data_IF_569678662591
#
_entry.id   IF_569678662591
#
_cell.length_a   1.000
_cell.length_b   1.000
_cell.length_c   1.000
_cell.angle_alpha   90.00
_cell.angle_beta   90.00
_cell.angle_gamma   90.00
#
_symmetry.space_group_name_H-M   'P 1'
#
loop_
_entity.id
_entity.type
_entity.pdbx_description
1 polymer ?
#
# COMPACT_ATOMS: atom_id res chain seq x y z
N UNK A 1 -2.38 22.42 12.90
CA UNK A 1 -2.72 21.01 12.35
C UNK A 1 -1.46 20.65 11.58
N UNK A 2 -0.84 20.18 12.53
CA UNK A 2 0.44 19.33 12.27
C UNK A 2 0.68 18.63 11.11
N UNK A 3 1.53 18.95 10.35
CA UNK A 3 1.87 17.72 9.11
C UNK A 3 2.37 16.36 9.26
N UNK A 4 1.45 15.57 9.03
CA UNK A 4 1.63 14.06 8.95
C UNK A 4 3.00 13.76 8.05
N UNK A 5 4.10 13.01 9.04
CA UNK A 5 5.13 12.83 8.07
C UNK A 5 5.23 10.91 8.24
N UNK A 6 6.08 11.30 6.77
CA UNK A 6 6.10 10.11 6.62
C UNK A 6 7.21 9.23 6.32
N UNK A 7 7.67 7.93 6.30
CA UNK A 7 8.71 7.55 6.45
C UNK A 7 8.86 5.74 5.38
N UNK A 8 9.40 5.62 4.87
CA UNK A 8 9.63 4.36 4.35
C UNK A 8 10.78 4.02 4.04
N UNK A 9 10.99 2.27 4.69
CA UNK A 9 11.77 1.95 5.37
C UNK A 9 11.93 0.29 4.06
N UNK A 10 13.66 0.32 3.16
CA UNK A 10 13.34 -0.80 2.48
C UNK A 10 14.52 -1.72 2.82
N UNK A 11 14.36 -3.33 3.21
CA UNK A 11 14.90 -4.17 3.55
C UNK A 11 15.08 -5.12 2.61
N UNK A 12 16.42 -5.94 2.26
CA UNK A 12 16.92 -6.98 1.21
C UNK A 12 15.96 -7.89 1.89
N UNK A 13 14.62 -8.74 0.49
CA UNK A 13 14.62 -10.35 0.95
C UNK A 13 15.70 -11.36 1.39
N UNK A 14 16.59 -10.91 1.33
CA UNK A 14 17.87 -12.32 1.03
C UNK A 14 17.83 -12.44 2.31
N UNK A 15 18.12 -13.89 2.30
CA UNK A 15 17.64 -14.92 3.49
C UNK A 15 19.52 -15.10 4.18
N UNK A 16 19.81 -13.92 4.73
CA UNK A 16 21.05 -14.76 5.82
C UNK A 16 21.59 -13.55 6.52
N UNK A 17 21.50 -13.08 7.51
CA UNK A 17 22.15 -12.55 8.36
C UNK A 17 21.52 -11.01 8.79
N UNK A 18 21.63 -10.08 9.60
CA UNK A 18 21.42 -8.84 10.24
C UNK A 18 21.63 -8.10 8.99
N UNK A 19 20.82 -7.24 8.24
CA UNK A 19 21.08 -6.80 7.20
C UNK A 19 21.41 -5.15 7.96
N UNK A 20 22.10 -4.36 7.72
CA UNK A 20 22.98 -3.02 7.86
C UNK A 20 22.10 -2.01 6.49
N UNK A 21 21.51 -1.73 6.79
CA UNK A 21 21.20 -0.19 5.83
C UNK A 21 19.50 -0.53 5.03
N UNK A 22 18.67 -0.03 5.92
CA UNK A 22 17.68 0.43 5.69
C UNK A 22 17.82 1.60 4.92
N UNK A 23 17.31 1.80 3.68
CA UNK A 23 17.54 2.80 2.98
C UNK A 23 16.11 3.50 3.05
N UNK A 24 16.42 4.80 3.57
CA UNK A 24 14.76 5.80 4.42
C UNK A 24 15.18 6.57 3.02
N UNK A 25 13.89 6.47 2.55
CA UNK A 25 13.45 7.60 1.57
C UNK A 25 12.49 8.93 2.01
N UNK A 26 12.94 10.23 2.62
CA UNK A 26 12.15 11.21 2.50
C UNK A 26 11.44 11.71 0.87
N UNK A 27 10.01 11.41 0.95
CA UNK A 27 9.48 11.44 0.17
C UNK A 27 8.39 12.61 0.06
N UNK A 28 8.32 13.39 -0.85
CA UNK A 28 7.37 14.82 -0.56
C UNK A 28 5.63 14.66 -0.04
N UNK A 29 5.47 13.47 -1.13
CA UNK A 29 3.80 13.32 -0.59
C UNK A 29 3.86 11.87 -0.33
N UNK A 30 2.54 10.99 0.36
CA UNK A 30 2.17 9.86 -0.05
C UNK A 30 1.75 9.32 -1.15
N UNK A 31 1.03 10.23 -2.19
CA UNK A 31 0.92 9.35 -3.88
C UNK A 31 2.33 9.14 -4.22
N UNK A 32 3.27 9.87 -4.09
CA UNK A 32 4.53 9.62 -4.42
C UNK A 32 5.16 8.55 -4.10
N UNK A 33 5.22 8.34 -2.89
CA UNK A 33 5.72 7.43 -2.24
C UNK A 33 4.82 5.78 -2.41
N UNK A 34 4.02 5.94 -2.77
CA UNK A 34 3.36 4.76 -2.97
C UNK A 34 3.60 4.28 -4.76
N UNK A 35 3.23 5.51 -5.46
CA UNK A 35 4.31 5.53 -7.00
C UNK A 35 5.28 5.12 -6.83
N UNK A 36 6.61 5.34 -5.82
CA UNK A 36 7.73 4.13 -6.08
C UNK A 36 7.69 3.05 -5.81
N UNK A 37 6.97 2.90 -4.69
CA UNK A 37 6.97 1.36 -4.33
C UNK A 37 6.27 0.94 -5.18
N UNK A 38 5.06 0.89 -5.62
CA UNK A 38 4.58 0.22 -6.76
C UNK A 38 5.41 0.05 -7.93
N UNK A 39 5.77 1.25 -8.37
CA UNK A 39 6.66 1.21 -9.41
C UNK A 39 7.98 0.17 -9.64
N UNK A 40 8.53 0.08 -8.28
CA UNK A 40 9.81 -0.25 -8.07
C UNK A 40 9.57 -1.64 -8.19
N UNK A 41 8.44 -2.37 -7.69
CA UNK A 41 8.04 -3.74 -7.67
C UNK A 41 7.48 -4.23 -9.36
N UNK A 42 7.01 -2.92 -10.30
CA UNK A 42 6.37 -3.23 -11.26
C UNK A 42 7.50 -3.83 -12.52
N UNK A 43 8.76 -3.04 -12.02
CA UNK A 43 9.80 -3.11 -12.35
C UNK A 43 10.48 -3.76 -12.39
N UNK A 44 10.45 -5.11 -11.37
CA UNK A 44 11.10 -6.23 -10.98
C UNK A 44 12.22 -5.83 -10.22
N UNK A 45 12.86 -4.77 -10.35
CA UNK A 45 13.94 -4.22 -9.18
C UNK A 45 14.04 -4.30 -8.12
N UNK A 46 12.63 -4.03 -7.83
CA UNK A 46 11.96 -4.03 -6.37
C UNK A 46 11.32 -5.23 -5.59
N UNK A 47 11.90 -6.20 -6.82
CA UNK A 47 11.09 -8.10 -6.10
C UNK A 47 11.91 -8.46 -4.87
N UNK A 48 13.70 -8.21 -4.93
CA UNK A 48 14.58 -8.37 -3.39
C UNK A 48 13.66 -7.49 -2.78
N UNK A 49 13.08 -6.31 -2.31
CA UNK A 49 12.91 -5.59 -1.42
C UNK A 49 11.33 -5.97 -0.52
N UNK A 50 11.52 -5.65 0.69
CA UNK A 50 10.34 -5.42 1.23
C UNK A 50 10.63 -4.10 2.02
N UNK A 51 9.19 -3.46 1.73
CA UNK A 51 8.94 -2.47 2.15
C UNK A 51 8.14 -1.82 3.27
N UNK A 52 8.62 -1.13 4.54
CA UNK A 52 7.92 -0.46 5.31
C UNK A 52 7.26 0.94 5.33
N UNK A 53 6.10 1.30 5.35
CA UNK A 53 5.64 2.56 5.13
C UNK A 53 5.08 3.17 6.78
N UNK A 54 5.98 3.95 7.58
CA UNK A 54 5.31 4.47 8.56
C UNK A 54 4.74 5.87 8.86
N UNK A 55 3.42 6.25 8.99
CA UNK A 55 3.31 7.99 9.34
C UNK A 55 3.45 7.65 10.76
N UNK A 56 3.10 8.91 11.04
CA UNK A 56 3.65 9.46 12.36
C UNK A 56 3.66 11.31 12.42
N UNK A 57 3.49 11.66 13.59
CA UNK A 57 3.23 13.43 14.03
C UNK A 57 4.47 14.14 13.83
N UNK A 58 5.78 13.16 13.84
CA UNK A 58 7.41 13.90 13.84
C UNK A 58 8.46 12.75 12.68
N UNK A 59 9.36 12.53 12.17
CA UNK A 59 10.13 11.95 11.77
C UNK A 59 10.31 10.47 12.50
N UNK A 60 10.88 10.79 13.46
CA UNK A 60 11.10 9.79 14.45
C UNK A 60 9.67 8.72 14.58
N UNK A 61 8.91 9.08 15.21
CA UNK A 61 7.63 8.40 15.07
C UNK A 61 7.12 7.46 13.71
N UNK A 62 7.42 8.18 12.58
CA UNK A 62 6.89 7.45 11.44
C UNK A 62 8.16 7.10 10.87
N UNK A 63 9.57 6.74 11.51
CA UNK A 63 10.42 5.91 11.22
C UNK A 63 10.20 4.92 11.77
N UNK A 64 9.89 4.96 13.62
CA UNK A 64 9.68 3.69 13.92
C UNK A 64 8.30 2.99 13.88
N UNK A 65 7.39 3.66 13.09
CA UNK A 65 6.24 2.78 12.52
C UNK A 65 6.87 2.07 11.49
N UNK A 66 7.47 2.55 10.53
CA UNK A 66 7.96 1.70 9.59
C UNK A 66 9.11 0.53 9.17
N UNK A 67 9.95 1.07 10.73
CA UNK A 67 10.22 -0.13 11.09
C UNK A 67 9.54 -1.33 11.90
N UNK A 68 8.08 -0.81 12.18
CA UNK A 68 6.89 -1.80 12.64
C UNK A 68 6.35 -2.85 11.47
N UNK A 69 5.88 -1.73 10.09
CA UNK A 69 5.59 -2.50 9.16
C UNK A 69 6.58 -3.40 8.40
N UNK A 70 7.54 -2.92 8.36
CA UNK A 70 8.67 -4.29 7.99
C UNK A 70 8.37 -5.58 8.58
N UNK A 71 8.60 -5.26 10.25
CA UNK A 71 8.46 -6.84 10.79
C UNK A 71 6.87 -7.38 10.58
N UNK A 72 5.75 -7.17 10.36
CA UNK A 72 4.71 -6.55 10.06
C UNK A 72 4.46 -7.59 8.32
N UNK A 73 5.09 -7.18 7.64
CA UNK A 73 5.12 -7.26 6.41
C UNK A 73 5.81 -8.63 6.33
N UNK A 74 7.20 -9.13 7.01
CA UNK A 74 7.77 -10.31 7.46
C UNK A 74 6.85 -11.44 7.84
N UNK A 75 6.48 -11.09 8.85
CA UNK A 75 5.76 -12.26 9.51
C UNK A 75 4.16 -12.72 8.94
N UNK A 76 3.83 -11.56 8.05
CA UNK A 76 2.75 -12.08 7.05
C UNK A 76 3.44 -12.80 6.18
N UNK A 77 4.24 -12.96 5.38
CA UNK A 77 4.93 -13.17 4.54
C UNK A 77 4.59 -12.49 3.30
N UNK A 78 4.19 -11.14 3.20
CA UNK A 78 4.25 -9.84 2.53
C UNK A 78 5.54 -9.18 2.16
N UNK A 79 5.80 -8.54 1.09
CA UNK A 79 6.46 -7.33 0.92
C UNK A 79 6.25 -6.28 1.14
N UNK A 80 4.89 -5.72 1.28
CA UNK A 80 4.50 -4.33 1.79
C UNK A 80 3.90 -4.32 3.23
N UNK A 81 4.08 -3.47 3.88
CA UNK A 81 3.79 -3.13 5.06
C UNK A 81 3.31 -1.92 5.49
N UNK A 82 2.69 -1.75 6.36
CA UNK A 82 1.86 -0.19 6.67
C UNK A 82 1.64 -0.18 8.22
N UNK A 83 2.56 0.69 8.86
CA UNK A 83 1.85 1.40 10.19
C UNK A 83 2.00 2.69 10.94
N UNK A 84 0.78 2.82 11.43
CA UNK A 84 0.36 4.56 12.13
C UNK A 84 0.18 4.32 13.61
N UNK A 85 1.04 3.55 13.80
CA UNK A 85 0.22 3.68 15.69
C UNK A 85 -1.09 3.64 16.12
N UNK A 86 -2.06 3.63 15.13
CA UNK A 86 -3.08 3.40 15.89
C UNK A 86 -3.73 1.49 15.41
N UNK A 87 -3.81 1.03 16.05
CA UNK A 87 -4.10 -0.47 16.28
C UNK A 87 -5.08 -0.81 15.49
N UNK A 88 -6.41 -0.13 15.09
CA UNK A 88 -7.11 -0.57 14.63
C UNK A 88 -6.74 -0.10 12.86
N UNK A 89 -6.56 0.82 12.30
CA UNK A 89 -5.57 1.10 11.10
C UNK A 89 -4.64 0.33 11.27
N UNK A 90 -4.02 -0.36 11.72
CA UNK A 90 -2.86 -1.27 11.12
C UNK A 90 -3.19 -2.55 10.90
N UNK A 91 -4.53 -2.77 11.90
CA UNK A 91 -4.64 -4.46 11.35
C UNK A 91 -5.19 -3.83 10.04
N UNK A 92 -6.27 -3.11 9.57
CA UNK A 92 -6.83 -3.10 8.25
C UNK A 92 -5.72 -2.84 6.99
N UNK A 93 -4.73 -2.20 7.66
CA UNK A 93 -3.27 -1.54 6.47
C UNK A 93 -2.66 -2.76 5.56
N UNK A 94 -2.67 -3.65 7.39
CA UNK A 94 -1.58 -4.92 7.03
C UNK A 94 -2.28 -5.74 6.46
N UNK A 95 -4.25 -5.74 6.64
CA UNK A 95 -4.78 -6.60 5.40
C UNK A 95 -5.09 -6.17 3.89
N UNK A 96 -4.80 -5.05 3.97
CA UNK A 96 -4.94 -4.10 2.73
C UNK A 96 -3.30 -4.79 1.74
N UNK A 97 -2.15 -4.55 2.62
CA UNK A 97 -0.77 -4.69 2.02
C UNK A 97 -0.87 -5.74 1.25
N UNK A 98 -1.23 -6.74 2.26
CA UNK A 98 -1.10 -8.16 2.09
C UNK A 98 -2.22 -8.60 0.61
N UNK A 99 -2.84 -7.86 0.12
CA UNK A 99 -3.77 -8.11 -0.99
C UNK A 99 -3.06 -7.40 -2.06
N UNK A 100 -2.74 -6.27 -1.61
CA UNK A 100 -2.54 -5.27 -2.81
C UNK A 100 -0.80 -6.33 -3.22
N UNK A 101 -0.36 -6.04 -2.59
CA UNK A 101 1.33 -6.98 -2.44
C UNK A 101 1.04 -8.44 -3.90
N UNK A 102 -0.12 -8.98 -3.34
CA UNK A 102 -0.43 -10.28 -3.86
C UNK A 102 -1.20 -9.76 -5.51
N UNK A 103 -1.99 -8.95 -5.45
CA UNK A 103 -2.38 -8.72 -6.83
C UNK A 103 -1.60 -7.77 -7.28
N UNK A 104 -0.56 -7.49 -6.81
CA UNK A 104 0.96 -6.74 -7.82
C UNK A 104 1.90 -7.76 -8.43
N UNK A 105 1.86 -9.14 -7.66
CA UNK A 105 2.57 -10.51 -7.57
C UNK A 105 2.45 -11.37 -8.87
N UNK A 106 0.57 -11.38 -8.89
CA UNK A 106 -0.39 -12.09 -10.05
C UNK A 106 0.05 -11.50 -11.44
N UNK A 107 0.83 -10.29 -11.56
CA UNK A 107 0.65 -9.94 -12.85
C UNK A 107 1.95 -10.50 -13.87
N UNK A 108 1.65 -10.84 -15.23
CA UNK A 108 2.20 -11.14 -15.88
C UNK A 108 3.44 -9.93 -16.15
N UNK A 109 4.75 -10.01 -16.65
CA UNK A 109 5.53 -9.07 -17.35
C UNK A 109 4.57 -7.93 -17.76
N UNK A 110 3.81 -8.55 -19.05
CA UNK A 110 3.41 -7.51 -19.83
C UNK A 110 2.30 -7.09 -19.49
N UNK A 111 1.21 -7.17 -18.79
CA UNK A 111 0.27 -6.63 -17.35
C UNK A 111 1.42 -5.84 -16.23
N UNK A 112 2.32 -5.65 -15.89
CA UNK A 112 3.39 -5.43 -15.00
C UNK A 112 3.59 -3.57 -15.63
N UNK A 113 4.17 -4.25 -16.95
CA UNK A 113 4.55 -3.03 -17.88
C UNK A 113 2.96 -2.32 -17.83
N UNK A 114 2.02 -2.66 -18.16
CA UNK A 114 0.69 -1.68 -18.21
C UNK A 114 0.60 -1.19 -17.44
N UNK A 115 0.29 -1.95 -16.04
CA UNK A 115 0.15 -1.35 -14.43
C UNK A 115 0.62 -0.21 -14.57
N UNK A 116 2.27 -0.14 -15.08
CA UNK A 116 3.12 0.88 -14.19
C UNK A 116 2.46 2.33 -15.11
N UNK A 117 2.53 2.39 -16.45
CA UNK A 117 1.98 3.43 -17.05
C UNK A 117 0.67 3.81 -16.97
N UNK A 118 -0.15 2.58 -16.42
CA UNK A 118 -1.54 3.29 -15.87
C UNK A 118 -1.79 3.92 -14.62
N UNK A 119 -0.98 2.73 -13.87
CA UNK A 119 -1.07 3.18 -12.45
C UNK A 119 0.25 4.41 -11.55
N UNK A 120 0.88 4.19 -12.22
CA UNK A 120 1.96 5.05 -11.98
C UNK A 120 2.10 6.08 -12.97
N UNK A 121 2.40 6.66 -14.18
CA UNK A 121 2.71 7.40 -15.05
C UNK A 121 1.42 8.27 -15.20
N UNK A 122 0.06 7.61 -14.72
CA UNK A 122 -1.05 7.73 -15.11
C UNK A 122 -1.49 8.27 -16.66
N UNK A 123 -0.88 7.15 -17.46
CA UNK A 123 -1.09 7.59 -19.08
C UNK A 123 -2.72 6.82 -19.37
N UNK A 124 -3.41 7.34 -20.31
CA UNK A 124 -4.67 6.52 -20.64
C UNK A 124 -4.37 5.21 -21.58
N UNK A 125 -5.07 4.72 -21.31
CA UNK A 125 -5.12 2.99 -22.22
C UNK A 125 -4.56 3.29 -23.90
N UNK A 126 -5.13 4.80 -24.85
CA UNK A 126 -5.01 4.91 -26.08
C UNK A 126 -3.40 5.35 -25.99
N UNK A 127 -2.73 6.00 -25.26
CA UNK A 127 -1.35 6.65 -24.74
C UNK A 127 -0.43 5.41 -24.51
N UNK A 128 -0.90 4.33 -24.00
CA UNK A 128 -0.09 3.23 -23.66
C UNK A 128 0.07 1.52 -24.71
N UNK A 129 -1.29 1.87 -25.30
CA UNK A 129 -1.61 1.07 -26.69
C UNK A 129 -0.53 1.33 -28.13
N UNK A 130 -0.54 3.05 -28.10
CA UNK A 130 -0.01 3.63 -29.28
C UNK A 130 1.82 3.38 -28.70
N UNK A 131 2.36 3.34 -27.30
CA UNK A 131 3.56 3.45 -26.75
C UNK A 131 4.13 2.13 -27.28
N UNK A 132 3.43 0.81 -27.01
CA UNK A 132 3.54 -0.50 -26.77
C UNK A 132 3.26 -0.81 -28.06
N UNK A 133 2.95 -0.61 -29.51
CA UNK A 133 2.29 -0.88 -30.38
C UNK A 133 1.15 -1.98 -30.70
N UNK A 134 0.15 -1.76 -29.87
CA UNK A 134 -0.73 -2.73 -29.50
C UNK A 134 -2.26 -1.81 -29.75
N UNK A 135 -3.14 -2.65 -29.58
CA UNK A 135 -4.30 -2.15 -29.89
C UNK A 135 -5.08 -1.52 -28.75
N UNK A 136 -5.73 -0.62 -28.64
CA UNK A 136 -6.18 -0.27 -27.37
C UNK A 136 -7.42 -1.77 -26.86
N UNK A 137 -7.94 -1.97 -27.53
CA UNK A 137 -8.45 -3.59 -26.62
C UNK A 137 -7.69 -4.68 -26.22
N UNK A 138 -6.33 -4.55 -26.57
CA UNK A 138 -5.53 -5.55 -25.95
C UNK A 138 -5.07 -4.77 -25.01
N UNK A 139 -4.93 -3.62 -24.23
CA UNK A 139 -4.56 -2.76 -23.53
C UNK A 139 -5.54 -3.00 -22.44
N UNK A 140 -7.18 -2.78 -22.85
CA UNK A 140 -8.35 -2.84 -22.20
C UNK A 140 -8.11 -3.85 -21.68
N UNK A 141 -8.04 -5.33 -22.44
CA UNK A 141 -8.17 -6.73 -21.57
C UNK A 141 -6.72 -6.63 -20.73
N UNK A 142 -5.90 -6.45 -20.91
CA UNK A 142 -4.83 -6.55 -19.61
C UNK A 142 -4.59 -5.82 -18.67
N UNK A 143 -5.53 -4.08 -18.44
CA UNK A 143 -6.19 -4.22 -17.62
C UNK A 143 -7.34 -4.49 -17.61
N UNK A 144 -8.02 -5.30 -17.87
CA UNK A 144 -9.07 -6.17 -17.27
C UNK A 144 -8.70 -7.40 -16.23
N UNK A 145 -7.69 -8.01 -16.87
CA UNK A 145 -7.48 -9.21 -16.21
C UNK A 145 -6.24 -8.85 -15.08
N UNK A 146 -5.65 -7.81 -15.35
CA UNK A 146 -4.64 -7.73 -14.75
C UNK A 146 -5.12 -7.03 -13.33
N UNK A 147 -6.29 -7.13 -13.04
CA UNK A 147 -7.60 -6.78 -12.32
C UNK A 147 -7.07 -4.55 -11.88
N UNK A 148 -5.95 -4.11 -12.71
CA UNK A 148 -5.82 -2.80 -12.10
C UNK A 148 -6.66 -1.42 -11.71
N UNK A 149 -8.06 -2.00 -11.70
CA UNK A 149 -9.30 -1.11 -10.67
C UNK A 149 -9.26 -1.71 -9.81
N UNK A 150 -8.71 -2.78 -9.48
CA UNK A 150 -8.78 -3.62 -8.03
C UNK A 150 -7.53 -2.88 -7.53
N UNK A 151 -6.55 -2.78 -7.88
CA UNK A 151 -5.16 -2.46 -7.70
C UNK A 151 -5.11 -1.14 -6.96
N UNK A 152 -6.00 0.24 -8.11
CA UNK A 152 -6.24 1.16 -7.64
C UNK A 152 -7.11 1.71 -6.85
N UNK A 153 -8.17 0.85 -6.24
CA UNK A 153 -9.15 1.06 -5.34
C UNK A 153 -7.81 0.21 -4.12
N UNK A 154 -7.48 -0.76 -3.54
CA UNK A 154 -6.55 -0.87 -2.51
C UNK A 154 -5.79 0.13 -2.32
N UNK A 155 -5.61 1.10 -3.28
CA UNK A 155 -4.16 1.93 -3.36
C UNK A 155 -4.62 2.97 -2.41
N UNK A 156 -6.19 3.21 -2.91
CA UNK A 156 -6.77 4.71 -2.46
C UNK A 156 -7.32 4.07 -1.25
N UNK A 157 -7.27 3.19 -0.10
CA UNK A 157 -8.09 2.76 0.58
C UNK A 157 -6.59 2.95 1.92
N UNK A 158 -5.33 2.50 1.17
CA UNK A 158 -4.76 2.60 1.76
C UNK A 158 -4.29 3.85 1.80
N UNK A 159 -3.72 4.69 1.11
CA UNK A 159 -4.36 6.46 1.12
C UNK A 159 -4.63 7.01 2.11
N UNK A 160 -6.41 6.29 2.45
CA UNK A 160 -7.12 7.05 3.27
C UNK A 160 -6.92 6.60 4.19
N UNK A 161 -6.46 5.60 4.63
CA UNK A 161 -5.96 5.03 6.21
C UNK A 161 -4.92 5.34 6.62
N UNK A 162 -3.65 5.95 5.73
CA UNK A 162 -2.39 6.21 6.48
C UNK A 162 -2.59 8.03 6.62
N UNK A 163 -3.42 9.01 5.77
CA UNK A 163 -3.78 9.59 5.75
C UNK A 163 -5.04 10.40 6.74
N UNK A 164 -6.32 9.88 6.32
CA UNK A 164 -7.82 10.41 7.45
C UNK A 164 -7.15 10.10 8.69
N UNK A 165 -8.54 10.99 8.94
CA UNK A 165 -8.67 10.37 10.82
C UNK A 165 -8.93 9.56 11.37
N UNK A 166 -8.83 9.53 12.33
CA UNK A 166 -9.37 8.19 13.17
C UNK A 166 -10.65 7.90 12.97
N UNK A 167 -11.12 6.48 12.65
CA UNK A 167 -12.63 6.50 12.14
C UNK A 167 -13.08 7.03 13.91
N UNK A 168 -13.97 7.81 13.33
CA UNK A 168 -15.30 8.17 14.88
C UNK A 168 -15.36 6.55 15.06
N UNK A 169 -15.25 6.34 16.33
CA UNK A 169 -15.48 4.96 16.94
C UNK A 169 -17.29 5.13 17.24
N UNK A 170 -18.05 4.65 16.46
CA UNK A 170 -19.51 4.17 16.39
C UNK A 170 -19.91 4.28 18.19
N UNK A 171 -19.92 5.17 18.54
CA UNK A 171 -20.13 5.23 20.03
C UNK A 171 -20.75 4.24 20.73
N UNK A 172 -20.30 3.15 21.17
CA UNK A 172 -20.76 2.04 22.00
C UNK A 172 -22.49 2.33 22.40
N UNK A 173 -23.46 1.48 21.46
CA UNK A 173 -24.60 1.75 21.77
C UNK A 173 -25.02 1.50 23.54
N UNK A 174 -25.63 3.14 23.89
CA UNK A 174 -26.24 3.14 25.68
C UNK A 174 -26.89 2.06 25.69
N UNK A 175 -26.54 0.70 26.32
CA UNK A 175 -27.40 -0.47 26.76
C UNK A 175 -28.87 -0.07 26.84
N UNK A 176 -29.22 -0.49 25.56
CA UNK A 176 -31.14 -0.56 25.88
C UNK A 176 -31.17 -1.17 27.04
N UNK A 177 -31.87 -1.02 28.27
CA UNK A 177 -32.41 -1.37 29.46
C UNK A 177 -33.12 -2.29 28.69
N UNK A 178 -33.43 -3.14 29.08
CA UNK A 178 -34.29 -4.47 28.72
C UNK A 178 -35.59 -3.48 29.74
N UNK A 179 -37.13 -3.22 28.91
CA UNK A 179 -37.98 -3.14 29.38
C UNK A 179 -38.50 -4.28 30.46
N UNK A 180 -38.63 -3.61 31.52
CA UNK A 180 -39.58 -4.30 32.23
C UNK A 180 -41.06 -4.96 32.09
N UNK A 181 -41.03 -6.42 31.88
CA UNK A 181 -42.54 -6.69 31.89
C UNK A 181 -43.32 -6.41 32.74
N UNK A 182 -44.69 -5.75 32.56
CA UNK A 182 -45.44 -5.50 33.73
C UNK A 182 -46.17 -7.33 33.85
N UNK A 183 -46.68 -6.93 35.38
CA UNK A 183 -47.39 -8.43 35.86
C UNK A 183 -48.79 -8.39 35.15
#
# INVERSE_FOLDING_TARGET
>A
MDALRLAALAEPVTTTGPSPGGMTARVGTLPDLLDRVIGSRLDRVGAAFRWGIGAGHDSASAEAHAAIAIRTARDRGSWLGFATGDPWRDALLADLGVALAALLDDLTPRQAEIAGRVLVDGARQAEVAAALGVSRATVSVAVARGRLPAIASARRAIEALLVGPPPVALGGGEGVAPAARPR
#
